data_IF_304647693679
#
_entry.id   IF_304647693679
#
_cell.length_a   1.000
_cell.length_b   1.000
_cell.length_c   1.000
_cell.angle_alpha   90.00
_cell.angle_beta   90.00
_cell.angle_gamma   90.00
#
_symmetry.space_group_name_H-M   'P 1'
#
loop_
_entity.id
_entity.type
_entity.pdbx_description
1 polymer ?
#
# COMPACT_ATOMS: atom_id res chain seq x y z
N UNK A 1 -17.90 -37.27 -15.62
CA UNK A 1 -17.70 -36.27 -15.97
C UNK A 1 -16.35 -35.65 -16.28
N UNK A 2 -15.02 -35.50 -16.96
CA UNK A 2 -14.19 -34.79 -16.75
C UNK A 2 -13.99 -33.54 -16.42
N UNK A 3 -14.03 -33.02 -15.15
CA UNK A 3 -13.61 -31.67 -14.91
C UNK A 3 -13.41 -30.62 -16.26
N UNK A 4 -14.70 -29.89 -16.46
CA UNK A 4 -13.96 -28.99 -17.31
C UNK A 4 -12.84 -28.18 -16.66
N UNK A 5 -11.84 -28.23 -17.94
CA UNK A 5 -10.76 -26.97 -17.17
C UNK A 5 -10.81 -26.10 -17.65
N UNK A 6 -11.31 -24.48 -16.39
CA UNK A 6 -10.90 -23.90 -16.67
C UNK A 6 -10.14 -23.29 -17.30
N UNK A 7 -10.36 -22.25 -18.37
CA UNK A 7 -9.43 -21.62 -19.29
C UNK A 7 -8.90 -20.68 -18.26
N UNK A 8 -7.34 -20.53 -18.85
CA UNK A 8 -6.71 -19.50 -17.91
C UNK A 8 -7.13 -17.95 -17.33
N UNK A 9 -7.37 -17.79 -16.64
CA UNK A 9 -7.93 -16.72 -16.12
C UNK A 9 -7.22 -15.48 -16.23
N UNK A 10 -5.73 -15.08 -16.78
CA UNK A 10 -4.61 -14.14 -16.62
C UNK A 10 -4.07 -14.56 -18.47
N UNK A 11 -4.27 -13.18 -19.58
CA UNK A 11 -3.21 -13.80 -20.60
C UNK A 11 -2.59 -12.61 -20.33
N UNK A 12 -0.67 -12.76 -19.87
CA UNK A 12 0.13 -11.79 -20.08
C UNK A 12 1.16 -11.82 -20.86
N UNK A 13 0.85 -10.46 -21.99
CA UNK A 13 1.85 -10.23 -22.94
C UNK A 13 2.91 -9.37 -22.38
N UNK A 14 3.84 -9.92 -23.02
CA UNK A 14 4.97 -9.30 -23.09
C UNK A 14 5.50 -8.02 -24.39
N UNK A 15 6.35 -7.40 -24.32
CA UNK A 15 6.61 -6.28 -25.90
C UNK A 15 6.98 -7.44 -26.38
N UNK A 16 7.69 -8.42 -26.12
CA UNK A 16 8.94 -9.23 -26.23
C UNK A 16 8.18 -10.86 -27.50
N UNK A 17 7.05 -10.70 -27.19
CA UNK A 17 6.11 -11.49 -28.21
C UNK A 17 5.68 -12.73 -27.62
N UNK A 18 5.99 -12.55 -26.12
CA UNK A 18 6.31 -14.21 -25.62
C UNK A 18 4.89 -13.42 -24.22
N UNK A 19 3.84 -15.29 -24.72
CA UNK A 19 2.61 -14.87 -23.68
C UNK A 19 2.26 -15.60 -22.86
N UNK A 20 1.80 -15.86 -21.90
CA UNK A 20 1.98 -16.42 -20.58
C UNK A 20 0.80 -16.56 -20.23
N UNK A 21 0.13 -17.72 -20.09
CA UNK A 21 -1.26 -18.13 -19.46
C UNK A 21 -1.40 -18.24 -17.80
N UNK A 22 -1.82 -17.51 -17.04
CA UNK A 22 -1.76 -17.79 -15.53
C UNK A 22 -3.14 -18.13 -15.03
N UNK A 23 -3.71 -18.70 -13.90
CA UNK A 23 -4.22 -19.08 -12.79
C UNK A 23 -4.69 -18.18 -11.90
N UNK A 24 -5.71 -17.53 -11.19
CA UNK A 24 -6.03 -16.82 -10.55
C UNK A 24 -5.56 -17.64 -9.13
N UNK A 25 -4.94 -16.93 -8.08
CA UNK A 25 -4.57 -17.44 -6.47
C UNK A 25 -5.71 -17.23 -5.49
N UNK A 26 -6.38 -16.27 -5.56
CA UNK A 26 -7.22 -15.35 -5.46
C UNK A 26 -9.04 -15.90 -5.21
N UNK A 27 -9.84 -16.96 -4.16
CA UNK A 27 -11.53 -16.74 -4.43
C UNK A 27 -11.86 -15.57 -4.31
N UNK A 28 -11.33 -14.88 -3.86
CA UNK A 28 -11.77 -13.46 -3.21
C UNK A 28 -12.16 -12.62 -3.82
N UNK A 29 -10.91 -12.28 -4.94
CA UNK A 29 -10.74 -10.73 -5.53
C UNK A 29 -11.21 -11.40 -6.92
N UNK A 30 -12.52 -11.15 -7.70
CA UNK A 30 -13.07 -11.49 -8.88
C UNK A 30 -12.17 -10.97 -9.82
N UNK A 31 -11.83 -11.67 -10.55
CA UNK A 31 -10.51 -12.12 -11.29
C UNK A 31 -11.45 -11.48 -13.26
N UNK A 32 -11.64 -10.08 -12.74
CA UNK A 32 -11.92 -9.03 -13.69
C UNK A 32 -11.43 -8.67 -14.94
N UNK A 33 -10.09 -9.14 -14.80
CA UNK A 33 -8.96 -8.71 -15.66
C UNK A 33 -8.23 -10.08 -16.27
N UNK A 34 -8.68 -10.61 -17.48
CA UNK A 34 -7.93 -11.84 -18.49
C UNK A 34 -7.36 -11.58 -19.23
N UNK A 35 -6.57 -10.28 -19.61
CA UNK A 35 -5.75 -9.33 -20.53
C UNK A 35 -4.68 -8.88 -19.70
N UNK A 36 -3.54 -8.77 -19.47
CA UNK A 36 -2.53 -7.62 -19.32
C UNK A 36 -1.39 -7.55 -20.21
N UNK A 37 -0.86 -6.20 -21.17
CA UNK A 37 0.08 -5.75 -21.81
C UNK A 37 0.74 -5.35 -20.78
N UNK A 38 1.98 -5.99 -21.15
CA UNK A 38 3.28 -4.82 -20.29
C UNK A 38 3.68 -3.96 -22.02
N UNK A 39 3.91 -2.59 -21.26
CA UNK A 39 4.40 -1.72 -22.28
C UNK A 39 5.56 -1.25 -21.41
N UNK A 40 5.86 -1.20 -20.35
CA UNK A 40 6.90 -0.54 -19.93
C UNK A 40 7.96 -1.44 -18.47
N UNK A 41 9.00 -1.85 -18.68
CA UNK A 41 9.86 -2.64 -17.21
C UNK A 41 10.67 -1.46 -16.29
N UNK A 42 10.43 -1.51 -14.69
CA UNK A 42 10.72 -1.10 -14.03
C UNK A 42 11.74 -2.31 -13.48
N UNK A 43 13.38 -1.62 -13.36
CA UNK A 43 13.80 -2.92 -13.16
C UNK A 43 14.26 -4.35 -13.20
N UNK A 44 14.02 -4.88 -12.53
CA UNK A 44 14.30 -6.27 -12.80
C UNK A 44 12.33 -7.48 -12.42
N UNK A 45 11.44 -6.95 -12.10
CA UNK A 45 10.53 -7.80 -11.53
C UNK A 45 9.33 -6.90 -11.22
N UNK A 46 9.30 -5.25 -11.54
CA UNK A 46 8.41 -4.85 -11.24
C UNK A 46 8.32 -4.08 -12.83
N UNK A 47 6.59 -4.17 -13.67
CA UNK A 47 6.70 -3.59 -14.84
C UNK A 47 5.02 -2.72 -14.94
N UNK A 48 4.92 -2.06 -15.80
CA UNK A 48 3.95 -1.34 -15.93
C UNK A 48 3.11 -1.90 -17.06
N UNK A 49 2.09 -2.38 -16.98
CA UNK A 49 1.02 -3.06 -18.27
C UNK A 49 -0.27 -2.19 -17.60
N UNK A 50 -1.08 -2.64 -19.32
CA UNK A 50 -2.40 -2.17 -19.40
C UNK A 50 -3.15 -3.40 -18.86
N UNK A 51 -4.28 -3.57 -18.41
CA UNK A 51 -4.85 -4.75 -17.82
C UNK A 51 -6.91 -4.14 -18.61
N UNK A 52 -7.30 -5.41 -18.73
CA UNK A 52 -8.95 -5.76 -19.38
C UNK A 52 -9.61 -6.92 -19.49
N UNK A 53 -10.76 -6.46 -19.48
CA UNK A 53 -11.31 -7.88 -20.14
C UNK A 53 -10.85 -8.65 -21.35
N UNK A 54 -11.18 -9.91 -21.49
CA UNK A 54 -10.98 -10.47 -22.78
C UNK A 54 -11.24 -10.05 -23.87
N UNK A 55 -11.07 -9.69 -25.23
CA UNK A 55 -11.10 -9.16 -26.22
C UNK A 55 -11.74 -7.87 -26.34
N UNK A 56 -11.53 -7.02 -25.49
CA UNK A 56 -11.95 -5.63 -24.72
C UNK A 56 -10.85 -4.72 -24.63
N UNK A 57 -10.88 -3.50 -25.30
CA UNK A 57 -9.94 -2.08 -25.19
C UNK A 57 -9.72 -2.26 -23.72
N UNK A 58 -8.12 -2.35 -23.51
CA UNK A 58 -7.59 -2.21 -21.76
C UNK A 58 -8.42 -0.82 -21.18
N UNK A 59 -8.42 -1.16 -20.09
CA UNK A 59 -9.00 -0.35 -19.24
C UNK A 59 -8.31 0.57 -17.98
N UNK A 60 -7.00 0.03 -17.23
CA UNK A 60 -6.96 0.49 -16.59
C UNK A 60 -4.75 -0.12 -16.65
N UNK A 61 -4.47 1.00 -16.29
CA UNK A 61 -2.64 0.75 -16.28
C UNK A 61 -2.64 0.38 -14.43
N UNK A 62 -2.18 -0.60 -14.48
CA UNK A 62 -1.69 -1.32 -13.22
C UNK A 62 0.21 -1.55 -13.29
N UNK A 63 0.38 -1.76 -12.03
CA UNK A 63 1.77 -2.38 -11.85
C UNK A 63 1.94 -3.70 -11.59
N UNK A 64 2.55 -4.14 -12.38
CA UNK A 64 2.76 -5.79 -11.77
C UNK A 64 4.33 -6.20 -11.43
N UNK A 65 4.15 -6.78 -10.16
CA UNK A 65 5.68 -7.34 -9.47
C UNK A 65 5.46 -8.71 -9.86
N UNK A 66 6.55 -9.21 -10.74
CA UNK A 66 6.62 -10.54 -11.11
C UNK A 66 7.80 -11.40 -10.71
N UNK A 67 7.64 -12.18 -10.11
CA UNK A 67 8.35 -13.49 -9.70
C UNK A 67 8.75 -14.75 -10.17
N UNK A 68 9.78 -14.94 -10.54
CA UNK A 68 10.33 -16.38 -11.05
C UNK A 68 11.17 -17.43 -9.97
N UNK A 69 10.78 -19.03 -10.09
CA UNK A 69 11.68 -19.54 -9.34
C UNK A 69 10.70 -19.76 -8.30
N UNK A 70 10.64 -20.95 -7.70
CA UNK A 70 9.60 -20.98 -6.26
C UNK A 70 9.96 -19.91 -5.35
N UNK A 71 11.22 -19.74 -4.95
CA UNK A 71 11.34 -19.12 -3.46
C UNK A 71 10.89 -17.97 -4.07
N UNK A 72 11.65 -16.95 -5.05
CA UNK A 72 10.63 -15.40 -5.29
C UNK A 72 8.97 -15.59 -5.28
N UNK A 73 8.60 -16.95 -6.01
CA UNK A 73 6.84 -16.98 -5.92
C UNK A 73 6.21 -16.99 -4.29
N UNK A 74 6.81 -17.95 -3.66
CA UNK A 74 6.85 -17.88 -2.18
C UNK A 74 7.13 -16.59 -1.39
N UNK A 75 8.00 -15.78 -1.77
CA UNK A 75 7.82 -14.14 -1.33
C UNK A 75 6.74 -13.58 -2.13
N UNK A 76 6.28 -13.59 -3.05
CA UNK A 76 5.23 -12.82 -3.69
C UNK A 76 3.55 -13.03 -3.04
N UNK A 77 3.76 -14.46 -2.91
CA UNK A 77 2.50 -14.74 -2.15
C UNK A 77 2.45 -14.69 -0.91
N UNK A 78 3.54 -14.17 -0.50
CA UNK A 78 3.64 -13.88 0.94
C UNK A 78 3.34 -12.21 1.41
N UNK A 79 4.04 -11.63 0.43
CA UNK A 79 3.45 -9.94 0.05
C UNK A 79 1.96 -10.06 -0.25
N UNK A 80 1.73 -10.50 -1.18
CA UNK A 80 0.10 -10.73 -1.95
C UNK A 80 -1.06 -10.78 -0.60
N UNK A 81 -0.39 -11.75 0.24
CA UNK A 81 -1.29 -11.72 1.89
C UNK A 81 -1.67 -11.22 2.50
N UNK A 82 -0.48 -10.22 2.76
CA UNK A 82 -0.78 -8.80 3.55
C UNK A 82 -1.68 -7.86 2.77
N UNK A 83 -1.47 -7.91 1.68
CA UNK A 83 -2.31 -6.66 0.79
C UNK A 83 -3.92 -7.43 1.08
N UNK A 84 -4.10 -9.15 0.95
CA UNK A 84 -5.64 -9.40 0.96
C UNK A 84 -5.74 -9.40 2.63
N UNK A 85 -5.07 -9.06 3.68
CA UNK A 85 -5.63 -8.81 4.79
C UNK A 85 -5.19 -7.84 5.47
N UNK A 86 -3.92 -7.90 6.05
CA UNK A 86 -3.93 -6.68 7.46
C UNK A 86 -4.16 -5.14 6.54
N UNK A 87 -3.73 -4.84 5.01
CA UNK A 87 -3.58 -4.11 4.73
C UNK A 87 -4.89 -3.82 3.76
N UNK A 88 -5.96 -4.59 3.76
CA UNK A 88 -7.22 -4.45 3.22
C UNK A 88 -7.72 -3.23 3.10
N UNK A 89 -8.01 -2.16 4.53
CA UNK A 89 -9.01 -0.70 4.18
C UNK A 89 -7.93 -0.04 4.29
N UNK A 90 -6.29 -0.11 4.16
CA UNK A 90 -5.61 0.89 3.88
C UNK A 90 -4.99 1.09 2.35
N UNK A 91 -5.77 -0.11 1.54
CA UNK A 91 -5.37 0.38 -0.27
C UNK A 91 -6.23 1.31 -0.66
N UNK A 92 -5.35 2.21 -1.32
CA UNK A 92 -6.07 3.17 -2.39
C UNK A 92 -5.33 4.26 -1.56
N UNK A 93 -4.99 4.30 -0.37
CA UNK A 93 -5.16 5.34 0.94
C UNK A 93 -3.45 5.55 0.86
N UNK A 94 -2.85 4.25 1.51
CA UNK A 94 -1.55 4.27 1.91
C UNK A 94 -0.89 3.66 1.20
N UNK A 95 -1.30 2.54 1.17
CA UNK A 95 -0.97 1.28 0.01
C UNK A 95 -1.67 1.19 -1.50
N UNK A 96 -0.93 0.81 -2.28
CA UNK A 96 -1.82 0.54 -3.68
C UNK A 96 -2.68 -0.08 -3.73
N UNK A 97 -3.82 -0.34 -4.37
CA UNK A 97 -4.90 -1.27 -4.61
C UNK A 97 -4.41 -2.84 -4.96
N UNK A 98 -4.71 -3.48 -4.77
CA UNK A 98 -4.32 -4.88 -4.99
C UNK A 98 -5.81 -5.33 -5.53
N UNK A 99 -5.36 -5.80 -6.80
CA UNK A 99 -6.02 -6.28 -8.20
C UNK A 99 -6.26 -8.08 -8.41
N UNK A 100 -4.92 -8.84 -7.68
CA UNK A 100 -5.33 -10.43 -7.72
C UNK A 100 -3.58 -10.47 -7.90
N UNK A 101 -3.38 -12.06 -7.64
CA UNK A 101 -2.06 -12.64 -7.64
C UNK A 101 -2.33 -14.16 -8.77
N UNK A 102 -1.41 -14.06 -9.97
CA UNK A 102 -1.97 -14.73 -10.39
C UNK A 102 -0.83 -15.97 -10.90
N UNK A 103 -0.91 -17.40 -10.84
CA UNK A 103 0.68 -18.02 -10.96
C UNK A 103 0.70 -19.22 -12.46
N UNK A 104 1.44 -19.55 -12.48
CA UNK A 104 1.64 -20.68 -13.77
C UNK A 104 3.04 -21.38 -13.46
N UNK A 105 3.67 -22.41 -14.25
CA UNK A 105 4.69 -23.04 -14.54
C UNK A 105 5.03 -22.74 -15.40
N UNK A 106 5.84 -22.61 -16.23
CA UNK A 106 6.72 -22.37 -17.38
C UNK A 106 7.63 -23.48 -17.78
N UNK A 107 7.36 -24.42 -18.79
CA UNK A 107 7.97 -25.41 -19.21
C UNK A 107 7.73 -26.97 -18.16
N UNK A 108 6.93 -26.96 -17.22
CA UNK A 108 6.82 -28.07 -16.56
C UNK A 108 7.34 -27.55 -14.89
N UNK A 109 8.28 -26.33 -14.61
CA UNK A 109 9.91 -26.21 -14.28
C UNK A 109 9.81 -25.42 -13.56
N UNK A 110 9.40 -24.48 -14.20
CA UNK A 110 10.17 -22.91 -13.59
C UNK A 110 8.54 -21.94 -13.34
N UNK A 111 8.14 -21.93 -11.58
CA UNK A 111 7.17 -21.14 -11.56
C UNK A 111 7.07 -19.65 -11.86
N UNK A 112 5.77 -19.20 -12.38
CA UNK A 112 5.83 -17.45 -12.40
C UNK A 112 4.87 -17.60 -11.87
N UNK A 113 4.96 -15.96 -11.25
CA UNK A 113 3.99 -15.12 -10.46
C UNK A 113 3.96 -14.16 -10.73
N UNK A 114 2.48 -13.40 -10.66
CA UNK A 114 1.99 -12.11 -10.79
C UNK A 114 1.38 -11.67 -9.75
N UNK A 115 1.89 -10.40 -9.35
CA UNK A 115 0.77 -9.61 -8.33
C UNK A 115 0.94 -8.72 -8.99
N UNK A 116 -0.54 -7.99 -9.45
CA UNK A 116 -0.97 -6.67 -10.45
C UNK A 116 -1.54 -5.70 -8.94
N UNK A 117 -0.78 -4.77 -9.27
CA UNK A 117 -1.28 -3.70 -8.21
C UNK A 117 -1.40 -2.01 -8.91
N UNK A 118 -2.79 -1.14 -8.25
CA UNK A 118 -2.71 -0.11 -8.75
C UNK A 118 -1.21 0.51 -9.21
N UNK A 119 -1.63 0.87 -9.98
CA UNK A 119 -0.47 2.28 -11.01
C UNK A 119 -0.25 3.16 -10.50
N UNK A 120 0.79 3.23 -9.53
CA UNK A 120 1.01 4.74 -9.14
C UNK A 120 2.00 5.64 -8.99
N UNK A 121 1.50 6.62 -10.44
CA UNK A 121 2.55 7.14 -11.19
C UNK A 121 2.12 8.91 -10.86
N UNK A 122 3.30 9.58 -10.56
CA UNK A 122 3.44 11.18 -10.47
C UNK A 122 3.16 11.70 -11.78
N UNK A 123 2.17 12.26 -11.64
CA UNK A 123 1.65 13.47 -12.64
C UNK A 123 2.87 14.12 -13.38
N UNK A 124 3.29 14.00 -14.53
CA UNK A 124 4.50 15.38 -14.85
C UNK A 124 3.99 16.48 -14.17
N UNK A 125 2.90 17.05 -14.24
CA UNK A 125 2.32 18.61 -13.75
C UNK A 125 2.39 18.52 -12.03
N UNK A 126 2.36 17.10 -11.44
CA UNK A 126 2.82 17.37 -10.09
C UNK A 126 3.87 17.66 -9.15
N UNK A 127 3.86 19.07 -8.76
CA UNK A 127 4.81 19.71 -7.68
C UNK A 127 5.40 19.01 -7.08
N UNK A 128 6.54 18.55 -6.88
CA UNK A 128 7.37 17.99 -5.81
C UNK A 128 7.02 18.12 -4.52
N UNK A 129 6.34 16.90 -3.57
CA UNK A 129 5.74 17.47 -2.41
C UNK A 129 7.45 18.00 -1.47
N UNK A 130 6.81 19.10 -0.90
CA UNK A 130 7.74 19.84 -0.31
C UNK A 130 8.52 18.67 1.05
N UNK A 131 9.67 18.80 1.17
CA UNK A 131 10.17 18.09 1.75
C UNK A 131 9.86 17.67 3.56
N UNK A 132 9.26 18.54 4.05
CA UNK A 132 8.44 18.70 6.02
C UNK A 132 7.05 18.07 5.12
N UNK A 133 6.81 18.71 4.44
CA UNK A 133 5.48 17.80 4.12
C UNK A 133 5.26 16.51 3.63
N UNK A 134 6.21 15.89 2.69
CA UNK A 134 7.09 14.50 2.27
C UNK A 134 6.96 13.61 3.58
N UNK A 135 7.95 14.41 5.08
CA UNK A 135 8.45 13.24 6.15
C UNK A 135 6.86 13.40 7.45
N UNK A 136 6.40 14.40 7.17
CA UNK A 136 5.01 14.40 7.36
C UNK A 136 3.71 13.03 7.45
N UNK A 137 3.89 13.33 5.64
CA UNK A 137 3.00 12.03 5.22
C UNK A 137 3.17 10.62 5.21
N UNK A 138 4.92 10.50 5.32
CA UNK A 138 5.13 9.57 5.60
C UNK A 138 5.09 9.10 6.87
N UNK A 139 5.33 9.70 7.70
CA UNK A 139 5.35 9.37 9.64
C UNK A 139 3.81 9.03 9.34
N UNK A 140 2.48 9.25 8.78
CA UNK A 140 0.95 8.89 9.23
C UNK A 140 0.87 8.07 8.40
N UNK A 141 1.64 8.10 7.33
CA UNK A 141 1.19 6.63 6.53
C UNK A 141 1.91 5.28 7.00
N UNK A 142 3.26 5.54 7.73
CA UNK A 142 3.87 4.75 8.64
C UNK A 142 2.82 4.08 10.21
N UNK A 143 2.48 5.23 10.57
CA UNK A 143 1.14 4.89 11.78
C UNK A 143 0.51 3.97 11.27
N UNK A 144 -0.10 4.33 10.70
CA UNK A 144 -1.33 3.57 10.12
C UNK A 144 -1.06 1.76 9.90
N UNK A 145 0.17 1.76 9.41
CA UNK A 145 -0.07 0.51 8.87
C UNK A 145 0.54 -0.26 10.34
N UNK A 146 0.89 0.36 11.19
CA UNK A 146 1.55 -0.30 12.57
C UNK A 146 0.03 -0.33 13.39
N UNK A 147 -0.80 0.66 13.26
CA UNK A 147 -2.38 0.56 13.90
C UNK A 147 -3.07 -0.58 13.09
N UNK A 148 -2.61 -1.09 11.74
CA UNK A 148 -3.22 -2.25 11.04
C UNK A 148 -2.59 -3.45 11.34
N UNK A 149 -1.61 -3.35 12.94
CA UNK A 149 -0.97 -4.26 12.86
C UNK A 149 0.38 -4.63 12.10
N UNK A 150 1.02 -4.08 10.73
CA UNK A 150 2.13 -4.29 10.06
C UNK A 150 2.96 -3.72 10.22
N UNK A 151 4.23 -4.12 10.35
CA UNK A 151 6.01 -3.53 10.02
C UNK A 151 6.53 -4.08 8.70
N UNK A 152 6.60 -3.16 8.15
CA UNK A 152 7.06 -3.15 6.56
C UNK A 152 8.50 -3.53 6.85
N UNK A 153 9.32 -3.46 8.16
CA UNK A 153 11.10 -4.04 8.13
C UNK A 153 11.50 -3.33 6.93
N UNK A 154 11.50 -2.40 6.09
CA UNK A 154 12.68 -2.17 5.39
C UNK A 154 11.73 -0.89 4.31
N UNK A 155 11.47 0.43 5.58
CA UNK A 155 10.61 1.09 4.87
C UNK A 155 11.26 2.60 4.46
N UNK A 156 12.52 2.51 3.75
CA UNK A 156 13.30 3.35 2.96
C UNK A 156 12.86 4.19 2.11
N UNK A 157 13.08 5.62 1.54
CA UNK A 157 12.81 6.27 0.67
C UNK A 157 12.04 5.15 -1.27
N UNK A 158 13.12 4.89 -1.23
CA UNK A 158 12.87 3.63 -2.61
C UNK A 158 11.19 2.99 -2.52
N UNK A 159 10.88 2.33 -1.39
CA UNK A 159 9.60 2.11 -1.29
C UNK A 159 8.59 3.13 -0.97
N UNK A 160 8.16 4.10 -1.14
CA UNK A 160 7.58 5.33 -1.19
C UNK A 160 7.54 5.94 -2.62
N UNK A 161 5.99 6.13 -2.53
CA UNK A 161 5.42 6.38 -3.81
C UNK A 161 4.94 7.66 -3.46
N UNK A 162 5.11 9.31 -4.13
CA UNK A 162 4.89 10.49 -4.11
C UNK A 162 2.99 9.89 -4.79
N UNK A 163 2.22 10.86 -4.87
CA UNK A 163 0.83 10.66 -5.98
C UNK A 163 -0.03 12.12 -5.64
N UNK A 164 0.63 12.86 -6.19
CA UNK A 164 0.21 14.45 -5.82
C UNK A 164 0.34 14.62 -4.28
N UNK A 165 -0.67 14.57 -3.80
CA UNK A 165 0.13 15.08 -2.29
C UNK A 165 0.30 14.08 -1.19
N UNK A 166 -0.24 12.88 -1.86
CA UNK A 166 -0.73 11.19 -0.55
C UNK A 166 0.84 10.34 -1.39
N UNK A 167 0.97 9.88 -0.31
CA UNK A 167 1.94 8.59 -0.21
C UNK A 167 1.22 7.36 -0.32
N UNK A 168 2.17 6.61 -1.10
CA UNK A 168 2.00 5.35 -1.02
C UNK A 168 3.24 4.46 -0.65
N UNK A 169 3.29 3.40 0.55
CA UNK A 169 4.53 2.69 0.07
C UNK A 169 3.88 1.27 -0.09
N UNK A 170 5.11 0.92 -0.70
CA UNK A 170 4.98 -0.72 -1.75
C UNK A 170 6.41 -1.50 -1.02
N UNK A 171 6.01 -2.35 -1.71
CA UNK A 171 7.10 -3.61 -1.32
C UNK A 171 7.50 -4.16 0.37
N UNK A 172 6.18 -4.91 0.33
CA UNK A 172 5.77 -5.73 1.81
C UNK A 172 6.67 -6.97 1.89
N UNK A 173 7.46 -7.22 0.91
CA UNK A 173 7.76 -8.58 0.89
C UNK A 173 8.89 -8.94 2.12
N UNK A 174 9.51 -8.03 3.08
CA UNK A 174 9.92 -8.05 4.33
C UNK A 174 8.59 -7.90 5.36
N UNK A 175 7.67 -7.28 5.44
CA UNK A 175 6.79 -7.01 6.38
C UNK A 175 6.80 -8.00 7.04
N UNK A 176 5.92 -7.59 8.36
CA UNK A 176 5.44 -8.45 9.69
C UNK A 176 4.06 -8.03 9.74
N UNK A 177 3.30 -9.12 10.33
CA UNK A 177 1.99 -8.87 10.79
C UNK A 177 1.59 -9.85 12.33
N UNK A 178 0.83 -8.67 12.72
CA UNK A 178 0.52 -8.98 14.14
C UNK A 178 0.96 -8.55 14.97
N UNK A 179 1.69 -7.22 14.51
CA UNK A 179 2.19 -6.21 15.04
C UNK A 179 1.46 -5.77 16.29
N UNK A 180 1.48 -5.55 17.60
CA UNK A 180 1.10 -4.63 18.32
C UNK A 180 1.71 -2.91 19.04
N UNK A 181 1.71 -2.09 17.84
CA UNK A 181 2.51 -1.25 18.11
C UNK A 181 1.43 -0.20 19.60
N UNK A 182 2.28 0.16 20.67
CA UNK A 182 1.93 1.00 21.59
C UNK A 182 2.64 2.59 20.75
N UNK A 183 3.30 2.59 19.93
CA UNK A 183 3.32 3.76 19.26
C UNK A 183 3.48 4.69 18.30
N UNK A 184 1.88 3.80 17.64
CA UNK A 184 1.27 4.03 16.49
C UNK A 184 0.31 5.06 16.09
N UNK A 185 1.50 6.39 17.25
CA UNK A 185 1.00 7.94 17.36
C UNK A 185 2.28 8.63 16.99
N UNK A 186 2.59 9.41 15.52
CA UNK A 186 3.94 9.92 15.49
C UNK A 186 4.64 10.83 16.92
N UNK A 187 5.56 10.68 17.57
CA UNK A 187 5.89 11.14 18.76
C UNK A 187 6.38 12.57 18.87
N UNK A 188 5.84 12.85 18.03
CA UNK A 188 6.28 14.83 18.03
C UNK A 188 5.27 15.21 19.24
N UNK A 189 4.50 14.64 19.78
CA UNK A 189 3.56 15.05 21.08
C UNK A 189 3.55 14.31 22.37
N UNK A 190 4.80 13.21 22.33
CA UNK A 190 5.07 12.99 24.02
C UNK A 190 6.42 12.78 23.66
N UNK A 191 6.86 13.05 25.17
CA UNK A 191 8.15 12.87 25.87
C UNK A 191 8.37 11.43 25.82
N UNK A 192 10.03 11.23 25.34
CA UNK A 192 10.47 9.46 25.72
C UNK A 192 10.09 8.92 26.26
N UNK A 193 9.52 8.17 26.09
CA UNK A 193 8.83 7.31 27.40
C UNK A 193 7.67 6.03 26.69
N UNK A 194 8.14 4.41 27.06
CA UNK A 194 8.28 3.20 27.36
C UNK A 194 8.64 3.08 24.93
N UNK A 195 9.35 2.30 24.81
CA UNK A 195 10.06 2.04 23.87
C UNK A 195 9.17 1.83 22.47
N UNK A 196 9.45 2.68 21.97
CA UNK A 196 8.41 2.89 20.44
C UNK A 196 8.86 1.77 19.27
N UNK A 197 8.32 1.37 18.63
CA UNK A 197 8.82 0.13 17.71
C UNK A 197 9.58 0.41 16.95
N UNK A 198 11.01 -0.51 16.61
CA UNK A 198 12.13 -0.13 15.87
C UNK A 198 12.22 0.45 14.62
N UNK A 199 10.84 0.37 14.01
CA UNK A 199 10.98 1.28 12.67
C UNK A 199 10.55 2.70 12.71
N UNK A 200 9.60 3.08 13.64
CA UNK A 200 8.81 4.29 14.07
C UNK A 200 9.92 4.76 14.24
N UNK A 201 10.62 4.44 15.24
CA UNK A 201 12.03 5.10 15.85
C UNK A 201 13.03 5.56 15.07
N UNK A 202 13.48 4.97 13.93
CA UNK A 202 14.26 4.94 12.98
C UNK A 202 13.89 6.07 11.89
N UNK A 203 12.70 5.83 11.61
CA UNK A 203 11.95 6.44 10.54
C UNK A 203 12.39 8.31 11.24
N UNK A 204 11.64 8.51 12.74
CA UNK A 204 11.75 9.78 13.39
C UNK A 204 13.25 10.05 13.17
N UNK A 205 14.30 9.38 13.51
CA UNK A 205 15.68 9.71 13.47
C UNK A 205 16.09 10.49 12.00
N UNK A 206 15.18 9.17 11.01
CA UNK A 206 16.06 9.83 9.57
C UNK A 206 15.12 10.90 8.85
N UNK A 207 13.64 10.66 9.24
CA UNK A 207 12.72 11.80 9.03
C UNK A 207 12.53 13.01 9.55
N UNK A 208 12.31 12.86 10.93
CA UNK A 208 11.64 13.68 11.82
C UNK A 208 12.38 14.40 12.53
N UNK A 209 13.97 14.37 11.94
CA UNK A 209 14.64 16.32 12.31
C UNK A 209 14.37 17.11 11.40
N UNK A 210 12.96 18.04 10.87
CA UNK A 210 13.03 19.27 10.71
C UNK A 210 12.34 20.07 11.35
N UNK A 211 12.12 20.79 12.24
CA UNK A 211 11.84 21.92 13.05
C UNK A 211 10.30 22.18 12.29
N UNK A 212 9.32 22.13 13.05
CA UNK A 212 8.11 23.36 12.91
C UNK A 212 7.11 22.66 13.86
N UNK A 213 6.69 23.96 15.05
CA UNK A 213 5.24 24.11 15.17
C UNK A 213 3.87 23.93 14.92
N UNK A 214 4.05 24.18 13.89
CA UNK A 214 2.81 24.01 12.69
C UNK A 214 2.29 23.10 12.74
N UNK A 215 3.16 21.71 12.35
CA UNK A 215 2.60 20.59 12.04
C UNK A 215 1.61 20.15 13.39
N UNK A 216 2.02 20.16 14.63
CA UNK A 216 1.47 19.96 15.69
C UNK A 216 0.19 20.67 16.13
N UNK A 217 -0.17 21.84 15.53
CA UNK A 217 -1.11 22.31 15.79
C UNK A 217 -2.22 21.92 14.82
N UNK A 218 -1.97 21.59 13.41
CA UNK A 218 -2.80 20.52 12.49
C UNK A 218 -3.23 19.21 13.03
N UNK A 219 -2.10 18.85 13.51
CA UNK A 219 -3.01 17.19 14.23
C UNK A 219 -3.37 17.58 15.23
N UNK A 220 -3.74 18.64 15.92
CA UNK A 220 -4.47 18.61 17.18
C UNK A 220 -6.09 19.09 16.49
N UNK A 221 -5.93 19.95 15.57
CA UNK A 221 -7.12 20.20 14.62
C UNK A 221 -7.29 19.29 14.12
N UNK A 222 -7.19 17.90 13.74
CA UNK A 222 -7.69 17.23 13.24
C UNK A 222 -8.48 16.00 14.27
N UNK A 223 -7.42 15.86 15.48
CA UNK A 223 -7.79 15.07 16.29
C UNK A 223 -9.39 15.97 16.82
N UNK A 224 -9.24 17.49 17.10
CA UNK A 224 -10.54 17.87 17.70
C UNK A 224 -11.86 17.63 17.18
N UNK A 225 -11.62 17.81 15.78
CA UNK A 225 -12.64 17.52 15.11
C UNK A 225 -13.19 16.15 14.45
N UNK A 226 -12.52 15.04 14.85
CA UNK A 226 -12.64 13.52 15.09
C UNK A 226 -13.48 13.30 16.17
N UNK A 227 -13.12 14.01 17.34
CA UNK A 227 -13.36 13.84 19.03
C UNK A 227 -14.76 14.73 18.66
N UNK A 228 -14.99 15.87 18.24
CA UNK A 228 -16.39 16.80 18.54
C UNK A 228 -17.58 16.06 17.75
N UNK A 229 -17.10 15.15 16.39
CA UNK A 229 -18.21 14.73 15.52
C UNK A 229 -18.18 13.18 16.18
N UNK A 230 -17.48 12.37 16.83
CA UNK A 230 -17.94 11.21 17.69
C UNK A 230 -18.46 11.28 19.26
N UNK A 231 -19.43 12.09 19.72
CA UNK A 231 -20.05 12.48 20.91
C UNK A 231 -21.51 12.40 20.39
N UNK A 232 -21.63 11.56 21.27
CA UNK A 232 -23.73 10.88 21.36
C UNK A 232 -24.23 12.54 21.20
N UNK A 233 -25.39 12.54 20.69
CA UNK A 233 -26.11 13.62 20.39
C UNK A 233 -26.93 14.13 21.86
N UNK A 234 -26.33 12.97 23.13
CA UNK A 234 -27.12 13.94 24.20
C UNK A 234 -25.97 14.84 25.25
N UNK A 235 -24.63 15.20 24.78
CA UNK A 235 -23.73 15.86 25.66
C UNK A 235 -23.62 17.27 25.21
N UNK A 236 -24.41 17.82 24.32
CA UNK A 236 -24.56 19.29 24.25
C UNK A 236 -25.48 19.82 25.58
N UNK A 237 -24.73 20.30 26.46
CA UNK A 237 -24.86 21.32 27.62
C UNK A 237 -24.21 22.28 27.58
N UNK A 238 -24.67 23.42 27.52
CA UNK A 238 -24.43 24.45 27.35
C UNK A 238 -23.05 25.14 28.33
N UNK A 239 -22.46 25.24 28.09
CA UNK A 239 -21.32 26.15 29.38
C UNK A 239 -21.97 27.37 28.73
N UNK A 240 -22.45 28.24 29.31
CA UNK A 240 -22.74 30.02 29.47
C UNK A 240 -21.76 30.78 29.93
N UNK A 241 -21.48 31.40 29.66
CA UNK A 241 -20.21 32.54 30.06
C UNK A 241 -20.76 32.78 31.57
N UNK A 242 -19.78 32.61 32.82
CA UNK A 242 -19.79 32.77 33.89
C UNK A 242 -19.05 34.04 34.45
N UNK A 243 -19.12 35.39 34.37
CA UNK A 243 -18.38 36.70 35.15
C UNK A 243 -17.40 36.46 36.18
N UNK A 244 -16.55 37.33 35.80
CA UNK A 244 -15.45 37.92 36.66
C UNK A 244 -15.91 38.14 38.10
N UNK A 245 -15.56 37.88 39.30
CA UNK A 245 -14.98 38.61 40.16
C UNK A 245 -13.37 38.16 41.09
#
# INVERSE_FOLDING_TARGET
>A
MPPHRKGPELELHYSEGNVYYLQGCDSDYPHQHAHAHVVKKFGKNVCQAWIGARNQKPTALVALKIARGSSAVKTLEYEAGIYRGALRDLQGKVVPKYHGLYRTVIDGHTELGVMILEFCSNSKDSQQMEKHEYTRRLMLAACKLHQAGVVHGQLYARHTLEIGQEIRIIDFSRATVSHRCVGAVPMLLQGRGERGCEELVWLEEEYGASENEDVVAEILKQRNRNWINSLPAFLNLELAPGRWY
#
